data_IF_458901218384
#
_entry.id   IF_458901218384
#
_cell.length_a   1.000
_cell.length_b   1.000
_cell.length_c   1.000
_cell.angle_alpha   90.00
_cell.angle_beta   90.00
_cell.angle_gamma   90.00
#
_symmetry.space_group_name_H-M   'P 1'
#
loop_
_entity.id
_entity.type
_entity.pdbx_description
1 polymer ?
#
# COMPACT_ATOMS: atom_id res chain seq x y z
N UNK A 1 -49.62 -15.43 2.97
CA UNK A 1 -48.29 -15.78 2.20
C UNK A 1 -47.87 -14.88 0.65
N UNK A 2 -46.37 -14.61 0.97
CA UNK A 2 -45.46 -15.05 2.41
C UNK A 2 -45.37 -14.19 2.12
N UNK A 3 -44.20 -14.06 3.58
CA UNK A 3 -43.12 -12.60 3.85
C UNK A 3 -41.87 -12.36 3.51
N UNK A 4 -41.46 -11.30 2.83
CA UNK A 4 -39.90 -11.26 3.47
C UNK A 4 -38.94 -11.43 2.49
N UNK A 5 -38.33 -11.16 1.51
CA UNK A 5 -36.49 -11.17 1.68
C UNK A 5 -36.26 -9.56 0.95
N UNK A 6 -35.66 -8.68 2.11
CA UNK A 6 -35.11 -7.28 1.83
C UNK A 6 -33.56 -7.49 1.93
N UNK A 7 -33.01 -8.33 1.01
CA UNK A 7 -31.54 -8.50 1.54
C UNK A 7 -30.61 -9.37 0.36
N UNK A 8 -30.49 -8.38 -0.58
CA UNK A 8 -29.02 -7.94 -1.66
C UNK A 8 -28.66 -6.46 -1.96
N UNK A 9 -27.84 -6.19 -0.79
CA UNK A 9 -27.09 -4.96 -0.84
C UNK A 9 -25.74 -5.98 -1.39
N UNK A 10 -26.06 -6.14 -2.96
CA UNK A 10 -24.86 -6.82 -3.30
C UNK A 10 -23.53 -5.82 -3.24
N UNK A 11 -22.36 -6.29 -2.26
CA UNK A 11 -21.83 -5.72 -2.25
C UNK A 11 -20.91 -5.67 -3.38
N UNK A 12 -20.45 -4.25 -4.04
CA UNK A 12 -19.76 -4.71 -5.15
C UNK A 12 -17.87 -4.72 -4.44
N UNK A 13 -17.92 -5.98 -5.18
CA UNK A 13 -16.14 -6.04 -5.20
C UNK A 13 -15.06 -6.77 -6.65
N UNK A 14 -14.36 -5.56 -6.67
CA UNK A 14 -13.82 -6.02 -7.34
C UNK A 14 -12.14 -5.88 -7.53
N UNK A 15 -11.96 -7.28 -7.69
CA UNK A 15 -10.63 -8.01 -7.43
C UNK A 15 -9.64 -8.02 -8.61
N UNK A 16 -8.91 -7.09 -9.16
CA UNK A 16 -8.15 -7.30 -10.05
C UNK A 16 -6.17 -7.94 -9.49
N UNK A 17 -6.01 -8.44 -8.35
CA UNK A 17 -4.54 -8.09 -7.87
C UNK A 17 -4.36 -9.40 -8.54
N UNK A 18 -3.14 -9.73 -8.78
CA UNK A 18 -2.05 -10.71 -8.91
C UNK A 18 -1.59 -10.54 -10.53
N UNK A 19 -2.01 -9.72 -11.15
CA UNK A 19 -1.92 -9.57 -12.91
C UNK A 19 -0.87 -9.01 -13.42
N UNK A 20 -0.88 -8.72 -15.05
CA UNK A 20 0.20 -8.10 -15.73
C UNK A 20 -0.04 -6.44 -15.88
N UNK A 21 -1.11 -5.89 -15.17
CA UNK A 21 -1.79 -4.46 -15.80
C UNK A 21 -0.49 -3.10 -15.53
N UNK A 22 -0.19 -2.28 -16.66
CA UNK A 22 0.35 -1.86 -16.62
C UNK A 22 -0.45 -0.38 -16.99
N UNK A 23 0.57 0.63 -16.88
CA UNK A 23 -0.22 2.05 -17.51
C UNK A 23 -0.63 2.67 -15.90
N UNK A 24 -1.11 3.74 -16.36
CA UNK A 24 -1.99 4.31 -15.30
C UNK A 24 -3.57 3.49 -14.69
N UNK A 25 -3.92 4.16 -13.10
CA UNK A 25 -5.68 3.63 -12.86
C UNK A 25 -6.20 4.31 -13.45
N UNK A 26 -7.24 4.30 -14.37
CA UNK A 26 -8.33 4.69 -15.00
C UNK A 26 -9.20 5.53 -14.17
N UNK A 27 -9.46 6.92 -13.87
CA UNK A 27 -10.32 8.04 -13.01
C UNK A 27 -11.77 7.25 -13.88
N UNK A 28 -12.14 6.51 -14.70
CA UNK A 28 -13.69 6.28 -14.94
C UNK A 28 -13.90 4.84 -13.89
N UNK A 29 -12.95 4.48 -13.07
CA UNK A 29 -12.94 3.52 -12.11
C UNK A 29 -13.90 4.18 -11.43
N UNK A 30 -13.87 5.33 -10.78
CA UNK A 30 -14.83 6.20 -10.07
C UNK A 30 -16.16 6.32 -10.52
N UNK A 31 -16.53 5.86 -11.51
CA UNK A 31 -18.14 5.48 -12.11
C UNK A 31 -18.84 4.49 -11.22
N UNK A 32 -17.91 3.52 -10.98
CA UNK A 32 -18.47 2.26 -9.79
C UNK A 32 -19.21 2.70 -8.54
N UNK A 33 -19.70 4.02 -8.63
CA UNK A 33 -20.46 4.18 -7.42
C UNK A 33 -20.85 3.56 -6.27
N UNK A 34 -21.11 1.98 -6.68
CA UNK A 34 -21.84 1.41 -6.02
C UNK A 34 -20.42 0.55 -4.61
N UNK A 35 -19.35 0.36 -5.37
CA UNK A 35 -17.97 -0.53 -4.92
C UNK A 35 -17.50 -0.14 -3.87
N UNK A 36 -17.75 -1.21 -2.89
CA UNK A 36 -17.20 -1.67 -1.76
C UNK A 36 -15.70 -1.87 -1.46
N UNK A 37 -15.05 -2.94 -2.19
CA UNK A 37 -13.66 -3.35 -2.54
C UNK A 37 -13.18 -2.72 -3.66
N UNK A 38 -11.95 -3.11 -3.86
CA UNK A 38 -10.96 -2.20 -4.53
C UNK A 38 -9.54 -2.96 -4.42
N UNK A 39 -9.36 -3.97 -5.52
CA UNK A 39 -7.64 -4.85 -5.05
C UNK A 39 -7.12 -4.72 -6.50
N UNK A 40 -6.39 -3.53 -6.55
CA UNK A 40 -5.47 -3.75 -7.93
C UNK A 40 -3.64 -3.90 -7.31
N UNK A 41 -3.74 -4.71 -6.32
CA UNK A 41 -1.92 -4.95 -5.75
C UNK A 41 -1.68 -6.34 -6.72
N UNK A 42 -0.40 -6.59 -6.48
CA UNK A 42 0.60 -7.27 -7.28
C UNK A 42 0.32 -6.98 -8.94
N UNK A 43 0.47 -5.65 -9.50
CA UNK A 43 0.79 -5.16 -10.38
C UNK A 43 1.89 -3.99 -10.82
N UNK A 44 1.67 -4.29 -12.34
CA UNK A 44 2.73 -3.14 -12.77
C UNK A 44 2.62 -1.83 -13.12
N UNK A 45 1.32 -1.39 -12.32
CA UNK A 45 0.69 -0.17 -12.85
C UNK A 45 1.50 1.31 -12.07
N UNK A 46 1.62 2.09 -12.93
CA UNK A 46 2.28 3.39 -12.72
C UNK A 46 1.42 4.94 -12.46
N UNK A 47 2.32 5.88 -12.07
CA UNK A 47 1.44 7.30 -11.53
C UNK A 47 0.90 7.16 -10.80
N UNK A 48 0.13 8.34 -10.43
CA UNK A 48 -1.01 8.73 -9.63
C UNK A 48 -1.93 7.92 -9.00
N UNK A 49 -2.66 7.71 -7.98
CA UNK A 49 -3.82 7.32 -7.70
C UNK A 49 -4.86 8.07 -7.89
N UNK A 50 -5.70 8.17 -8.89
CA UNK A 50 -6.63 9.47 -9.30
C UNK A 50 -7.08 9.77 -7.92
N UNK A 51 -7.56 10.93 -7.88
CA UNK A 51 -8.01 11.85 -7.02
C UNK A 51 -9.99 11.45 -7.18
N UNK A 52 -10.45 11.25 -8.02
CA UNK A 52 -11.69 11.07 -8.27
C UNK A 52 -12.17 9.71 -7.43
N UNK A 53 -11.38 8.65 -7.30
CA UNK A 53 -11.65 7.39 -6.26
C UNK A 53 -11.86 8.00 -4.49
N UNK A 54 -11.21 9.20 -4.25
CA UNK A 54 -12.12 9.55 -3.04
C UNK A 54 -13.22 9.90 -3.41
N UNK A 55 -14.28 10.48 -4.69
CA UNK A 55 -15.39 10.15 -4.54
C UNK A 55 -16.37 9.16 -4.08
N UNK A 56 -15.81 7.62 -4.53
CA UNK A 56 -16.33 6.53 -3.79
C UNK A 56 -16.70 6.55 -2.64
N UNK A 57 -17.94 6.99 -2.21
CA UNK A 57 -18.46 6.82 -0.87
C UNK A 57 -18.62 5.84 0.01
N UNK A 58 -19.44 4.81 -1.52
CA UNK A 58 -19.39 3.04 -0.64
C UNK A 58 -17.86 2.14 -0.12
N UNK A 59 -16.60 3.44 -0.97
CA UNK A 59 -15.35 2.30 -0.73
C UNK A 59 -14.94 2.10 0.78
N UNK A 60 -15.09 0.92 1.00
CA UNK A 60 -14.41 0.50 2.52
C UNK A 60 -13.26 0.18 2.72
N UNK A 61 -12.67 -1.00 1.33
CA UNK A 61 -11.36 -1.23 1.12
C UNK A 61 -10.59 -1.11 -0.34
N UNK A 62 -9.60 -0.49 0.17
CA UNK A 62 -8.76 -0.16 -1.09
C UNK A 62 -7.33 -0.95 -1.01
N UNK A 63 -6.82 -1.64 -1.96
CA UNK A 63 -5.19 -2.34 -2.07
C UNK A 63 -5.17 -2.12 -3.49
N UNK A 64 -3.54 -1.26 -3.55
CA UNK A 64 -2.44 -0.82 -4.45
C UNK A 64 -1.09 -1.43 -4.32
N UNK A 65 -0.76 -2.52 -2.95
CA UNK A 65 0.39 -2.91 -2.52
C UNK A 65 0.95 -3.31 -4.31
N UNK A 66 2.25 -3.70 -3.99
CA UNK A 66 3.27 -4.39 -4.84
C UNK A 66 2.97 -3.59 -6.40
N UNK A 67 2.99 -2.01 -6.72
CA UNK A 67 3.11 -1.54 -8.28
C UNK A 67 3.87 -0.82 -8.13
N UNK A 68 4.06 0.55 -9.30
CA UNK A 68 4.82 1.35 -8.99
C UNK A 68 4.31 2.55 -9.47
N UNK A 69 3.86 2.64 -8.59
CA UNK A 69 2.72 4.12 -8.22
C UNK A 69 3.17 5.10 -7.28
N UNK A 70 2.97 6.22 -7.74
CA UNK A 70 3.37 7.82 -7.11
C UNK A 70 2.74 8.47 -6.82
N UNK A 71 3.32 9.59 -6.10
CA UNK A 71 2.77 10.75 -5.13
C UNK A 71 2.03 10.91 -4.57
N UNK A 72 1.07 11.87 -4.21
CA UNK A 72 0.12 11.18 -2.46
C UNK A 72 -1.00 10.60 -2.71
N UNK A 73 -1.35 9.98 -1.69
CA UNK A 73 -2.04 9.54 -1.46
C UNK A 73 -3.34 10.34 -1.21
N UNK A 74 -4.45 10.49 -2.13
CA UNK A 74 -6.00 11.06 -1.67
C UNK A 74 -6.62 11.37 -0.48
N UNK A 75 -6.60 12.50 0.12
CA UNK A 75 -7.31 12.52 1.27
C UNK A 75 -8.68 12.76 1.49
N UNK A 76 -9.12 11.29 1.57
CA UNK A 76 -10.40 11.01 2.46
C UNK A 76 -10.48 9.98 3.18
N UNK A 77 -12.14 10.39 3.69
CA UNK A 77 -12.39 9.37 4.99
C UNK A 77 -12.18 7.67 4.33
N UNK A 78 -12.04 7.15 3.49
CA UNK A 78 -12.20 6.13 2.81
C UNK A 78 -10.95 5.78 2.45
N UNK A 79 -9.81 6.85 2.41
CA UNK A 79 -8.13 6.46 2.16
C UNK A 79 -7.61 6.42 3.59
N UNK A 80 -8.10 7.10 4.60
CA UNK A 80 -7.72 7.51 5.50
C UNK A 80 -7.43 6.46 6.67
N UNK A 81 -9.09 5.62 6.63
CA UNK A 81 -8.95 4.62 7.12
C UNK A 81 -8.39 3.36 6.99
N UNK A 82 -7.61 2.70 5.98
CA UNK A 82 -7.58 1.86 5.57
C UNK A 82 -5.96 1.66 6.69
N UNK A 83 -5.98 0.07 6.28
CA UNK A 83 -4.46 -0.49 6.49
C UNK A 83 -3.11 -0.04 5.49
N UNK A 84 -2.31 0.42 6.45
CA UNK A 84 -0.70 0.83 5.50
C UNK A 84 -0.12 -0.66 4.63
N UNK A 85 -0.46 -1.60 4.62
CA UNK A 85 -0.42 -2.56 4.10
C UNK A 85 -0.70 -2.37 2.84
N UNK A 86 -2.21 -1.83 2.31
CA UNK A 86 -2.85 -1.93 1.28
C UNK A 86 -2.29 -1.34 0.05
N UNK A 87 -0.89 -0.27 0.87
CA UNK A 87 -0.07 0.64 0.16
C UNK A 87 1.49 -0.03 -0.14
N UNK A 88 1.55 -0.46 0.57
CA UNK A 88 3.10 -0.97 0.51
C UNK A 88 3.71 -1.54 -0.77
N UNK A 89 5.05 -1.47 -1.03
CA UNK A 89 5.98 -1.50 -1.99
C UNK A 89 5.19 -1.09 -3.39
N UNK A 90 4.90 -0.12 -3.09
CA UNK A 90 4.92 1.50 -4.22
C UNK A 90 5.83 2.48 -3.89
N UNK A 91 7.42 2.26 -4.74
CA UNK A 91 8.30 3.13 -4.33
C UNK A 91 7.90 4.83 -4.06
N UNK A 92 7.38 5.26 -4.75
CA UNK A 92 6.92 6.45 -5.09
C UNK A 92 6.15 6.99 -4.39
N UNK A 93 5.69 6.47 -3.75
CA UNK A 93 3.68 6.49 -2.91
C UNK A 93 4.62 7.53 -1.44
N UNK A 94 3.99 8.44 -1.84
CA UNK A 94 4.26 9.47 -0.23
C UNK A 94 2.58 9.62 0.69
N UNK A 95 2.82 8.62 1.81
CA UNK A 95 1.49 9.40 2.36
C UNK A 95 2.07 10.46 3.42
N UNK A 96 0.75 11.21 3.69
CA UNK A 96 0.74 12.24 4.56
C UNK A 96 1.37 12.67 5.91
N UNK A 97 2.14 13.22 5.68
CA UNK A 97 3.65 13.73 6.81
C UNK A 97 3.56 12.96 8.11
N UNK A 98 2.49 12.60 8.74
CA UNK A 98 2.10 11.80 10.09
C UNK A 98 2.78 10.89 10.07
N UNK A 99 2.25 10.28 9.66
CA UNK A 99 2.88 8.73 9.30
C UNK A 99 4.81 8.42 8.93
N UNK A 100 5.11 9.29 7.82
CA UNK A 100 6.07 9.52 7.47
C UNK A 100 6.98 9.49 8.83
N UNK A 101 7.31 10.23 9.41
CA UNK A 101 7.85 10.51 10.60
C UNK A 101 7.76 9.05 11.69
N UNK A 102 6.43 8.65 11.81
CA UNK A 102 6.59 7.35 12.27
C UNK A 102 7.19 6.23 12.15
N UNK A 103 7.25 5.94 10.81
CA UNK A 103 8.17 5.31 9.58
C UNK A 103 9.52 5.50 9.55
N UNK A 104 10.21 6.62 9.66
CA UNK A 104 10.97 7.01 10.10
C UNK A 104 11.19 6.51 11.54
N UNK A 105 11.00 6.90 12.52
CA UNK A 105 11.08 6.22 13.79
C UNK A 105 11.38 4.84 14.16
N UNK A 106 10.27 3.92 13.13
CA UNK A 106 10.26 2.91 13.13
C UNK A 106 11.52 2.17 12.18
N UNK A 107 11.90 2.83 11.49
CA UNK A 107 13.05 2.67 10.36
C UNK A 107 14.27 2.54 11.15
N UNK A 108 14.31 3.75 12.05
CA UNK A 108 15.77 4.14 12.50
C UNK A 108 15.79 3.61 13.76
N UNK A 109 14.88 2.88 14.45
CA UNK A 109 14.71 1.85 15.06
C UNK A 109 15.48 0.19 14.88
N UNK A 110 15.07 0.01 13.72
CA UNK A 110 15.35 -1.16 13.33
C UNK A 110 16.54 -1.28 12.54
N UNK A 111 16.74 -0.11 12.02
CA UNK A 111 18.82 0.49 11.88
C UNK A 111 19.46 0.02 12.81
N UNK A 112 18.89 0.80 14.44
CA UNK A 112 20.00 0.32 15.24
C UNK A 112 19.75 -1.02 15.96
N UNK A 113 18.60 -1.23 15.67
CA UNK A 113 18.89 -3.30 16.52
C UNK A 113 19.86 -4.13 15.41
N UNK A 114 19.39 -3.72 14.21
CA UNK A 114 20.75 -4.16 13.06
C UNK A 114 22.42 -4.08 13.08
N UNK A 115 22.75 -2.60 12.95
CA UNK A 115 24.02 -2.08 14.04
C UNK A 115 24.03 -3.43 15.53
N UNK A 116 23.21 -3.33 16.84
CA UNK A 116 23.84 -3.67 18.01
C UNK A 116 23.28 -5.72 17.57
N UNK A 117 23.04 -5.83 16.34
CA UNK A 117 23.22 -7.97 16.42
C UNK A 117 24.53 -7.91 15.58
N UNK A 118 25.41 -7.54 15.34
CA UNK A 118 26.77 -8.00 15.18
C UNK A 118 27.89 -7.20 15.76
N UNK A 119 28.35 -7.95 17.11
CA UNK A 119 29.15 -7.31 17.77
C UNK A 119 30.68 -8.27 17.13
N UNK A 120 30.40 -9.43 16.45
CA UNK A 120 31.52 -10.55 15.95
C UNK A 120 31.48 -10.45 14.42
N UNK A 121 32.36 -9.83 13.93
CA UNK A 121 33.51 -9.89 12.39
C UNK A 121 34.31 -9.09 12.79
N UNK A 122 35.01 -8.72 13.79
CA UNK A 122 36.46 -8.05 14.14
C UNK A 122 37.39 -8.95 15.05
N UNK A 123 37.60 -10.08 14.43
CA UNK A 123 38.61 -10.56 14.52
C UNK A 123 39.79 -11.92 13.49
N UNK A 124 40.97 -11.96 13.34
CA UNK A 124 41.46 -12.63 12.11
C UNK A 124 41.90 -11.87 10.85
N UNK A 125 42.83 -11.01 11.10
CA UNK A 125 44.03 -11.32 10.55
C UNK A 125 45.73 -10.35 10.82
N UNK A 126 46.43 -11.01 11.55
CA UNK A 126 47.94 -9.89 11.98
C UNK A 126 48.50 -11.40 12.31
N UNK A 127 49.15 -12.41 11.64
CA UNK A 127 50.16 -12.75 12.10
C UNK A 127 50.43 -13.61 10.95
N UNK A 128 51.94 -13.71 10.64
CA UNK A 128 52.86 -14.15 9.57
C UNK A 128 53.22 -13.71 8.60
N UNK A 129 54.16 -12.35 8.24
CA UNK A 129 55.40 -12.65 7.55
C UNK A 129 56.34 -11.46 7.45
N UNK A 130 57.73 -11.80 8.46
CA UNK A 130 58.78 -10.70 7.88
C UNK A 130 59.79 -12.54 8.89
N UNK A 131 60.57 -13.08 7.49
CA UNK A 131 61.80 -13.75 7.62
C UNK A 131 62.81 -12.55 7.91
#
# INVERSE_FOLDING_TARGET
>A
MTSREPYRHTSSLLNLSSNGFVGNIPSSLANLVQLESLDLSHNKLSGHIPRDLADLTSLCIIRVSHNKLVGMIPKSTQFQTQNVSGFEDNAGLSMNVELAVMIRRFQNKKRRRRKKKNPILKFTLACHFLY
#
